data_IF_674632196256
#
_entry.id   IF_674632196256
#
_cell.length_a   1.000
_cell.length_b   1.000
_cell.length_c   1.000
_cell.angle_alpha   90.00
_cell.angle_beta   90.00
_cell.angle_gamma   90.00
#
_symmetry.space_group_name_H-M   'P 1'
#
loop_
_entity.id
_entity.type
_entity.pdbx_description
1 polymer ?
#
# COMPACT_ATOMS: atom_id res chain seq x y z
N UNK A 1 12.27 2.69 -13.98
CA UNK A 1 11.96 3.65 -13.26
C UNK A 1 11.64 4.62 -11.79
N UNK A 2 12.73 5.34 -11.68
CA UNK A 2 12.93 5.79 -10.24
C UNK A 2 12.04 6.35 -9.53
N UNK A 3 12.05 5.50 -8.39
CA UNK A 3 10.62 5.87 -7.62
C UNK A 3 10.67 5.40 -6.33
N UNK A 4 9.46 5.80 -5.14
CA UNK A 4 9.15 4.87 -4.46
C UNK A 4 7.23 4.15 -4.57
N UNK A 5 7.36 3.04 -3.99
CA UNK A 5 6.32 2.44 -4.21
C UNK A 5 5.50 2.28 -2.68
N UNK A 6 4.78 1.87 -2.29
CA UNK A 6 3.96 1.65 -1.04
C UNK A 6 3.63 0.17 -1.06
N UNK A 7 3.96 -0.98 -0.23
CA UNK A 7 3.55 -1.93 -0.28
C UNK A 7 2.52 -1.71 1.13
N UNK A 8 1.52 -2.76 0.87
CA UNK A 8 0.06 -2.86 2.25
C UNK A 8 0.51 -4.33 2.31
N UNK A 9 0.53 -4.36 4.03
CA UNK A 9 0.44 -5.56 4.32
C UNK A 9 -0.74 -5.70 5.21
N UNK A 10 -1.26 -7.19 5.64
CA UNK A 10 -2.06 -7.80 6.59
C UNK A 10 -1.35 -8.33 7.66
N UNK A 11 0.00 -8.77 7.61
CA UNK A 11 0.99 -9.19 8.36
C UNK A 11 1.83 -8.25 8.90
N UNK A 12 2.44 -8.49 10.25
CA UNK A 12 3.87 -7.90 10.58
C UNK A 12 4.86 -7.65 9.82
N UNK A 13 4.52 -8.89 8.73
CA UNK A 13 5.62 -8.80 7.62
C UNK A 13 5.58 -8.87 6.21
N UNK A 14 6.22 -8.61 5.66
CA UNK A 14 5.99 -8.79 3.90
C UNK A 14 6.24 -10.33 3.52
N UNK A 15 5.56 -11.14 2.68
CA UNK A 15 5.53 -12.05 2.18
C UNK A 15 4.81 -13.25 2.66
N UNK A 16 4.09 -13.36 4.04
CA UNK A 16 3.72 -14.19 4.80
C UNK A 16 2.40 -14.94 4.40
N UNK A 17 1.99 -15.98 4.48
CA UNK A 17 1.21 -17.04 4.12
C UNK A 17 -0.12 -16.03 4.58
N UNK A 18 -1.25 -15.84 3.22
CA UNK A 18 -2.55 -15.43 3.51
C UNK A 18 -2.70 -13.77 3.52
N UNK A 19 -1.35 -13.40 2.55
CA UNK A 19 -1.37 -11.58 2.52
C UNK A 19 -2.85 -11.32 1.96
N UNK A 20 -3.50 -10.45 2.17
CA UNK A 20 -4.44 -10.06 1.85
C UNK A 20 -4.40 -8.68 0.59
N UNK A 21 -3.21 -7.75 0.59
CA UNK A 21 -2.94 -7.03 0.23
C UNK A 21 -1.51 -6.83 -0.98
N UNK A 22 -0.88 -5.75 -0.94
CA UNK A 22 0.02 -5.55 -1.93
C UNK A 22 0.67 -4.06 -2.59
N UNK A 23 0.94 -3.78 -3.81
CA UNK A 23 1.37 -2.87 -4.05
C UNK A 23 0.14 -1.77 -4.50
N UNK A 24 0.61 -0.84 -3.66
CA UNK A 24 -0.72 0.20 -3.63
C UNK A 24 -0.92 1.19 -4.86
N UNK A 25 -2.11 0.90 -5.53
CA UNK A 25 -2.50 1.98 -6.71
C UNK A 25 -3.05 3.82 -6.41
N UNK A 26 -2.55 4.04 -4.79
CA UNK A 26 -2.99 5.42 -4.70
C UNK A 26 -4.46 5.56 -4.86
N UNK A 27 -5.26 4.37 -4.35
CA UNK A 27 -7.35 4.78 -4.57
C UNK A 27 -7.36 3.83 -3.75
N UNK A 28 -8.54 4.16 -2.75
CA UNK A 28 -9.48 3.67 -1.79
C UNK A 28 -10.89 2.90 -2.36
N UNK A 29 -11.64 2.08 -2.05
CA UNK A 29 -13.08 2.10 -2.18
C UNK A 29 -13.80 1.82 -0.82
N UNK A 30 -14.94 2.02 -1.05
CA UNK A 30 -15.93 1.57 0.80
C UNK A 30 -16.94 0.92 0.99
N UNK A 31 -17.04 -0.19 1.14
CA UNK A 31 -17.83 -1.32 1.13
C UNK A 31 -18.87 -1.09 2.59
N UNK A 32 -19.73 -1.10 3.00
CA UNK A 32 -20.63 -1.12 4.56
C UNK A 32 -19.73 -0.24 5.57
N UNK A 33 -19.49 1.17 4.89
CA UNK A 33 -18.75 2.27 5.81
C UNK A 33 -17.24 1.84 6.21
N UNK A 34 -16.90 0.85 5.63
CA UNK A 34 -15.39 0.63 5.97
C UNK A 34 -14.47 1.01 4.49
N UNK A 35 -13.16 0.97 4.68
CA UNK A 35 -12.57 2.17 3.78
C UNK A 35 -11.08 0.91 3.37
N UNK A 36 -11.28 0.29 2.27
CA UNK A 36 -10.13 -0.42 1.39
C UNK A 36 -9.13 0.05 0.66
N UNK A 37 -8.14 -0.15 0.37
CA UNK A 37 -7.16 0.16 -0.27
C UNK A 37 -7.22 -0.85 -1.43
N UNK A 38 -6.93 -0.21 -2.97
CA UNK A 38 -6.32 -1.24 -3.71
C UNK A 38 -5.24 -1.22 -4.31
N UNK A 39 -5.33 -2.59 -4.45
CA UNK A 39 -3.59 -2.95 -4.39
C UNK A 39 -3.67 -3.93 -5.55
N UNK A 40 -2.11 -4.65 -6.19
CA UNK A 40 -1.77 -5.39 -7.28
C UNK A 40 -0.80 -6.42 -6.38
N UNK A 41 -0.87 -7.57 -6.83
CA UNK A 41 0.28 -8.49 -5.95
C UNK A 41 1.60 -8.35 -6.36
N UNK A 42 1.62 -7.60 -7.76
CA UNK A 42 3.01 -7.28 -8.15
C UNK A 42 3.62 -5.36 -8.52
N UNK A 43 4.24 -4.96 -9.02
CA UNK A 43 4.59 -3.74 -9.04
C UNK A 43 3.59 -3.83 -10.52
N UNK A 44 2.39 -2.95 -11.18
CA UNK A 44 2.07 -2.42 -12.29
C UNK A 44 2.53 -1.59 -12.68
N UNK A 45 1.96 -1.29 -13.75
CA UNK A 45 1.74 0.24 -14.80
C UNK A 45 0.69 1.21 -13.89
N UNK A 46 -0.50 0.71 -13.26
CA UNK A 46 -1.02 0.99 -11.99
C UNK A 46 -0.67 1.42 -10.72
N UNK A 47 0.33 1.31 -10.49
CA UNK A 47 1.18 1.11 -8.75
C UNK A 47 1.56 2.42 -9.10
N UNK A 48 1.14 3.27 -7.34
CA UNK A 48 1.39 4.89 -7.31
C UNK A 48 2.59 4.55 -6.90
N UNK A 49 3.71 5.43 -7.80
CA UNK A 49 5.01 5.89 -8.03
C UNK A 49 5.18 7.16 -6.99
N UNK A 50 6.26 7.43 -6.44
CA UNK A 50 5.98 8.66 -5.60
C UNK A 50 8.02 9.01 -5.90
N UNK A 51 8.01 9.87 -6.29
CA UNK A 51 9.19 11.40 -6.10
C UNK A 51 10.03 11.21 -4.99
N UNK A 52 9.75 10.81 -4.07
CA UNK A 52 10.72 10.94 -2.78
C UNK A 52 9.96 9.56 -1.82
N UNK A 53 10.84 9.36 -1.16
CA UNK A 53 10.51 8.15 0.48
C UNK A 53 9.49 8.96 1.19
N UNK A 54 10.07 10.48 1.82
CA UNK A 54 9.13 10.93 2.45
C UNK A 54 7.35 11.04 1.75
N UNK A 55 7.33 11.39 0.75
CA UNK A 55 6.19 11.47 0.63
C UNK A 55 5.40 9.97 -0.02
N UNK A 56 6.03 8.97 -0.12
CA UNK A 56 5.71 7.85 0.07
C UNK A 56 5.15 7.31 1.72
N UNK A 57 6.25 7.56 2.57
CA UNK A 57 5.82 7.24 4.05
C UNK A 57 4.45 7.82 4.74
N UNK A 58 4.20 9.41 4.47
CA UNK A 58 3.19 10.44 4.34
C UNK A 58 1.74 10.25 3.77
N UNK A 59 2.35 9.15 2.57
CA UNK A 59 1.28 8.81 2.32
C UNK A 59 0.79 7.30 2.71
N UNK A 60 1.50 6.52 2.94
CA UNK A 60 1.46 5.41 3.91
C UNK A 60 0.62 5.27 5.21
N UNK A 61 0.99 6.44 5.63
CA UNK A 61 0.43 6.43 6.98
C UNK A 61 -1.22 7.30 7.11
N UNK A 62 -1.26 7.66 5.81
CA UNK A 62 -2.63 8.23 5.57
C UNK A 62 -3.71 7.15 5.04
N UNK A 63 -2.93 6.01 4.65
CA UNK A 63 -3.77 4.91 4.29
C UNK A 63 -4.32 3.71 5.28
N UNK A 64 -3.08 3.72 5.94
CA UNK A 64 -3.04 3.11 7.26
C UNK A 64 -4.19 3.64 8.06
N UNK A 65 -3.83 5.16 8.81
CA UNK A 65 -4.91 5.60 9.28
C UNK A 65 -6.21 5.27 9.09
N UNK A 66 -6.38 5.28 7.81
CA UNK A 66 -8.16 4.92 7.14
C UNK A 66 -8.44 3.52 6.76
N UNK A 67 -7.60 2.60 6.74
CA UNK A 67 -8.12 1.49 6.16
C UNK A 67 -7.47 0.15 7.53
N UNK A 68 -8.53 -0.30 8.39
CA UNK A 68 -8.43 -0.71 9.58
C UNK A 68 -7.92 -2.01 9.47
N UNK A 69 -8.14 -2.66 8.35
CA UNK A 69 -7.59 -4.09 8.30
C UNK A 69 -5.96 -4.09 7.77
N UNK A 70 -5.42 -3.29 7.26
CA UNK A 70 -4.16 -2.88 6.85
C UNK A 70 -3.61 -2.97 8.52
N UNK A 71 -2.07 -4.16 8.64
CA UNK A 71 -1.51 -4.11 9.95
C UNK A 71 0.05 -3.80 9.34
N UNK A 72 0.74 -3.35 8.02
CA UNK A 72 2.13 -3.06 8.27
C UNK A 72 2.60 -2.00 6.93
N UNK A 73 3.10 -1.72 6.35
CA UNK A 73 3.17 -0.74 5.14
C UNK A 73 4.91 -0.62 4.96
N UNK A 74 4.86 -1.39 3.75
CA UNK A 74 6.78 -0.90 3.27
C UNK A 74 6.83 -0.12 2.56
N UNK A 75 8.16 0.79 2.05
CA UNK A 75 8.55 1.15 1.27
C UNK A 75 9.76 1.04 0.43
N UNK A 76 9.31 0.58 -0.72
CA UNK A 76 10.56 0.01 -1.61
C UNK A 76 10.71 0.95 -2.71
N UNK A 77 12.24 0.96 -3.18
CA UNK A 77 12.98 1.66 -4.46
C UNK A 77 12.40 1.00 -5.50
N UNK A 78 12.22 1.23 -6.72
CA UNK A 78 12.23 1.15 -8.03
C UNK A 78 12.81 1.80 -9.31
#
# INVERSE_FOLDING_TARGET
>A
MSGYVIYLSSNTSKGMAHESYGYWRGKTYRVQGETFPITDIGVTSDTKVYKSKKRAENSAEKVFDKCGYIVSWFIEEI
#
